data_IF_396740503642
#
_entry.id   IF_396740503642
#
_cell.length_a   1.000
_cell.length_b   1.000
_cell.length_c   1.000
_cell.angle_alpha   90.00
_cell.angle_beta   90.00
_cell.angle_gamma   90.00
#
_symmetry.space_group_name_H-M   'P 1'
#
loop_
_entity.id
_entity.type
_entity.pdbx_description
1 polymer ?
#
# COMPACT_ATOMS: atom_id res chain seq x y z
N UNK A 1 -29.57 18.53 70.27
CA UNK A 1 -28.55 18.10 69.98
C UNK A 1 -28.17 16.78 68.88
N UNK A 2 -27.26 16.54 69.99
CA UNK A 2 -26.81 14.75 69.46
C UNK A 2 -28.04 13.75 68.97
N UNK A 3 -28.96 13.82 69.54
CA UNK A 3 -29.97 12.72 69.31
C UNK A 3 -30.76 12.97 67.61
N UNK A 4 -30.58 14.21 67.33
CA UNK A 4 -30.87 14.84 66.43
C UNK A 4 -29.86 14.84 64.96
N UNK A 5 -28.84 14.90 65.31
CA UNK A 5 -27.58 14.15 64.47
C UNK A 5 -27.61 12.87 64.17
N UNK A 6 -27.68 11.96 65.12
CA UNK A 6 -27.79 10.47 65.21
C UNK A 6 -29.05 10.37 64.17
N UNK A 7 -29.91 10.65 64.28
CA UNK A 7 -30.90 10.58 63.67
C UNK A 7 -31.04 11.07 62.02
N UNK A 8 -30.43 12.26 61.68
CA UNK A 8 -29.98 12.95 60.58
C UNK A 8 -29.14 11.66 59.77
N UNK A 9 -27.81 10.98 60.44
CA UNK A 9 -27.15 10.16 60.22
C UNK A 9 -27.58 8.16 59.71
N UNK A 10 -28.51 8.51 60.72
CA UNK A 10 -29.64 6.80 59.91
C UNK A 10 -30.16 7.26 58.96
N UNK A 11 -31.07 8.04 58.62
CA UNK A 11 -31.31 7.99 57.69
C UNK A 11 -30.36 8.47 56.11
N UNK A 12 -29.57 8.88 56.34
CA UNK A 12 -28.55 9.56 55.23
C UNK A 12 -28.45 7.51 54.90
N UNK A 13 -27.82 6.95 55.80
CA UNK A 13 -27.21 5.67 55.60
C UNK A 13 -28.27 4.68 54.49
N UNK A 14 -29.85 4.81 54.70
CA UNK A 14 -30.86 4.21 54.30
C UNK A 14 -30.63 4.48 52.25
N UNK A 15 -30.60 5.55 52.11
CA UNK A 15 -30.81 6.12 50.58
C UNK A 15 -29.59 5.72 49.76
N UNK A 16 -28.31 5.09 50.08
CA UNK A 16 -27.13 4.54 49.47
C UNK A 16 -27.78 2.71 48.88
N UNK A 17 -28.19 2.64 49.44
CA UNK A 17 -28.42 1.20 48.99
C UNK A 17 -29.27 1.52 47.68
N UNK A 18 -28.66 1.21 46.33
CA UNK A 18 -29.06 1.41 44.94
C UNK A 18 -29.03 -0.07 45.14
N UNK A 19 -30.48 -0.49 44.76
CA UNK A 19 -30.79 -1.67 44.39
C UNK A 19 -31.04 -1.73 42.80
N UNK A 20 -29.41 -1.97 42.40
CA UNK A 20 -29.17 -1.96 41.04
C UNK A 20 -30.45 -3.45 40.26
N UNK A 21 -31.09 -3.13 39.38
CA UNK A 21 -31.70 -4.21 38.82
C UNK A 21 -30.51 -5.42 38.40
N UNK A 22 -30.88 -6.76 38.78
CA UNK A 22 -29.92 -7.87 38.86
C UNK A 22 -29.88 -7.84 36.47
N UNK A 23 -28.77 -7.51 36.48
CA UNK A 23 -28.89 -7.70 34.92
C UNK A 23 -29.26 -9.00 34.12
N UNK A 24 -30.33 -8.48 33.11
CA UNK A 24 -31.27 -10.51 32.86
C UNK A 24 -30.00 -10.63 31.49
N UNK A 25 -29.66 -11.77 31.96
CA UNK A 25 -28.73 -12.36 31.10
C UNK A 25 -29.38 -12.42 29.58
N UNK A 26 -28.75 -11.70 28.79
CA UNK A 26 -29.01 -12.08 27.21
C UNK A 26 -28.54 -13.38 26.52
N UNK A 27 -30.42 -14.19 26.33
CA UNK A 27 -29.98 -15.08 25.34
C UNK A 27 -29.69 -14.73 23.97
N UNK A 28 -28.52 -15.15 23.95
CA UNK A 28 -28.09 -14.96 22.27
C UNK A 28 -28.73 -15.58 21.09
N UNK A 29 -29.03 -15.34 19.84
CA UNK A 29 -29.98 -16.14 19.49
C UNK A 29 -29.14 -17.18 18.95
N UNK A 30 -29.66 -18.08 18.59
CA UNK A 30 -29.34 -19.40 17.90
C UNK A 30 -27.84 -18.88 16.71
N UNK A 31 -26.54 -19.54 16.84
CA UNK A 31 -25.28 -19.43 15.71
C UNK A 31 -26.13 -19.59 13.99
N UNK A 32 -25.79 -18.79 13.65
CA UNK A 32 -26.06 -18.96 12.11
C UNK A 32 -25.33 -20.03 11.55
N UNK A 33 -25.59 -20.06 10.25
CA UNK A 33 -24.95 -21.04 9.80
C UNK A 33 -23.50 -21.14 8.97
N UNK A 34 -23.02 -19.89 9.40
CA UNK A 34 -21.58 -19.24 9.21
C UNK A 34 -20.35 -20.25 9.97
N UNK A 35 -19.89 -20.76 9.13
CA UNK A 35 -18.56 -21.61 9.99
C UNK A 35 -17.42 -20.55 9.66
N UNK A 36 -16.73 -20.82 11.09
CA UNK A 36 -14.98 -20.13 11.46
C UNK A 36 -13.74 -20.64 10.18
N UNK A 37 -13.63 -19.63 9.59
CA UNK A 37 -12.24 -19.66 9.04
C UNK A 37 -11.16 -19.06 10.21
N UNK A 38 -9.76 -19.23 10.17
CA UNK A 38 -8.74 -18.50 10.78
C UNK A 38 -7.88 -17.79 10.06
N UNK A 39 -7.14 -17.26 9.75
CA UNK A 39 -6.07 -16.55 9.18
C UNK A 39 -4.75 -16.44 10.02
N UNK A 40 -3.72 -17.48 9.61
CA UNK A 40 -2.59 -16.81 10.83
C UNK A 40 -1.77 -16.11 9.86
N UNK A 41 -1.64 -14.68 10.47
CA UNK A 41 -0.72 -13.53 9.78
C UNK A 41 0.87 -13.50 10.09
N UNK A 42 0.84 -14.42 10.99
CA UNK A 42 1.87 -14.27 11.89
C UNK A 42 2.56 -12.71 12.39
N UNK A 43 3.62 -12.84 13.20
CA UNK A 43 3.59 -11.44 14.07
C UNK A 43 4.26 -10.34 13.22
N UNK A 44 5.03 -10.68 12.18
CA UNK A 44 6.01 -9.60 10.91
C UNK A 44 4.96 -8.93 10.29
N UNK A 45 3.48 -9.81 9.77
CA UNK A 45 2.55 -9.43 8.81
C UNK A 45 3.01 -9.54 7.63
N UNK A 46 4.02 -10.04 7.12
CA UNK A 46 5.01 -10.42 6.05
C UNK A 46 4.30 -11.16 4.31
N UNK A 47 2.62 -10.75 4.53
CA UNK A 47 2.23 -12.42 3.23
C UNK A 47 0.12 -11.04 3.86
N UNK A 48 -0.30 -10.93 2.73
CA UNK A 48 -1.18 -10.56 2.04
C UNK A 48 -1.72 -11.60 1.47
N UNK A 49 -3.12 -12.06 1.84
CA UNK A 49 -3.85 -13.35 1.79
C UNK A 49 -4.91 -12.71 0.63
N UNK A 50 -5.44 -13.50 0.05
CA UNK A 50 -6.81 -13.47 -0.52
C UNK A 50 -7.62 -14.70 -0.38
N UNK A 51 -8.59 -14.04 0.22
CA UNK A 51 -10.13 -15.02 0.47
C UNK A 51 -10.99 -15.40 -0.15
N UNK A 52 -11.75 -16.35 -0.27
CA UNK A 52 -12.65 -16.54 -1.76
C UNK A 52 -13.79 -17.03 -0.13
N UNK A 53 -14.91 -16.57 -0.14
CA UNK A 53 -15.84 -16.74 0.98
C UNK A 53 -16.82 -17.47 -0.18
N UNK A 54 -16.92 -18.07 -1.12
CA UNK A 54 -17.65 -19.31 -1.75
C UNK A 54 -17.12 -20.20 -1.41
N UNK A 55 -16.02 -20.55 -1.35
CA UNK A 55 -15.33 -21.41 -1.51
C UNK A 55 -14.79 -22.03 -0.38
N UNK A 56 -14.76 -21.03 0.50
CA UNK A 56 -14.08 -20.80 2.04
C UNK A 56 -12.84 -21.03 2.29
N UNK A 57 -11.94 -20.50 1.53
CA UNK A 57 -10.75 -20.57 1.40
C UNK A 57 -9.54 -19.75 1.25
N UNK A 58 -8.40 -19.62 1.22
CA UNK A 58 -7.28 -19.20 0.95
C UNK A 58 -7.10 -19.04 -0.43
N UNK A 59 -7.46 -18.45 -1.61
CA UNK A 59 -6.65 -18.11 -2.84
C UNK A 59 -5.48 -17.94 -3.23
N UNK A 60 -5.04 -17.13 -2.92
CA UNK A 60 -3.78 -16.60 -3.06
C UNK A 60 -3.36 -16.13 -1.76
N UNK A 61 -1.62 -15.98 -2.11
CA UNK A 61 -0.57 -15.63 -1.31
C UNK A 61 0.31 -14.54 -1.75
N UNK A 62 0.69 -13.66 -1.18
CA UNK A 62 1.54 -12.97 -1.66
C UNK A 62 2.12 -12.07 -0.35
N UNK A 63 3.78 -11.53 -0.69
CA UNK A 63 4.56 -10.95 -0.12
C UNK A 63 4.28 -9.67 0.15
N UNK A 64 4.22 -8.98 0.95
CA UNK A 64 3.24 -7.24 0.93
C UNK A 64 4.60 -6.34 0.22
N UNK A 65 5.87 -6.70 0.91
CA UNK A 65 6.88 -6.39 0.03
C UNK A 65 6.88 -6.58 -1.69
N UNK A 66 6.23 -7.52 -1.94
CA UNK A 66 6.78 -8.15 -3.42
C UNK A 66 6.12 -7.60 -4.87
N UNK A 67 5.90 -6.03 -4.70
CA UNK A 67 5.82 -5.21 -6.33
C UNK A 67 6.70 -4.87 -6.67
N UNK A 68 6.47 -3.96 -7.40
CA UNK A 68 6.98 -2.95 -8.11
C UNK A 68 6.46 -1.70 -8.85
N UNK A 69 5.10 -1.84 -9.32
CA UNK A 69 4.04 -0.76 -10.08
C UNK A 69 3.01 -0.80 -8.67
N UNK A 70 2.25 0.50 -8.31
CA UNK A 70 1.11 0.51 -8.21
C UNK A 70 0.44 1.41 -8.51
N UNK A 71 -0.98 1.11 -9.30
CA UNK A 71 -1.44 2.04 -10.21
C UNK A 71 -2.87 2.60 -9.60
N UNK A 72 -2.85 4.06 -9.72
CA UNK A 72 -4.00 4.68 -9.20
C UNK A 72 -5.22 4.72 -10.29
N UNK A 73 -6.84 3.98 -9.05
CA UNK A 73 -7.84 3.98 -9.47
C UNK A 73 -8.94 5.32 -9.44
N UNK A 74 -8.82 5.53 -10.25
CA UNK A 74 -9.89 7.32 -10.44
C UNK A 74 -9.77 7.73 -11.93
N UNK A 75 -11.40 8.04 -12.18
CA UNK A 75 -12.02 8.84 -13.30
C UNK A 75 -11.23 9.70 -13.76
N UNK A 76 -10.42 10.42 -13.19
CA UNK A 76 -9.07 11.35 -13.34
C UNK A 76 -8.01 11.56 -12.60
N UNK A 77 -7.59 10.05 -12.03
CA UNK A 77 -6.60 10.13 -12.12
C UNK A 77 -5.68 8.95 -12.17
N UNK A 78 -4.75 9.34 -12.34
CA UNK A 78 -3.25 8.52 -13.10
C UNK A 78 -2.16 8.39 -12.88
N UNK A 79 -2.09 8.53 -11.14
CA UNK A 79 -0.59 7.97 -10.63
C UNK A 79 -0.29 7.09 -10.79
N UNK A 80 1.36 6.67 -10.50
CA UNK A 80 1.45 5.27 -10.64
C UNK A 80 2.53 5.41 -9.54
N UNK A 81 2.93 4.49 -8.64
CA UNK A 81 3.85 4.58 -7.56
C UNK A 81 5.16 3.72 -7.94
N UNK A 82 6.14 3.83 -7.36
CA UNK A 82 6.89 2.55 -7.25
C UNK A 82 7.25 1.94 -5.92
N UNK A 83 7.83 0.51 -6.35
CA UNK A 83 8.26 0.38 -4.69
C UNK A 83 9.53 0.63 -4.58
N UNK A 84 9.22 2.01 -3.56
CA UNK A 84 10.50 2.72 -2.69
C UNK A 84 11.07 1.64 -2.10
N UNK A 85 10.18 0.36 -1.07
CA UNK A 85 11.51 -0.27 -0.56
C UNK A 85 12.27 -1.26 -0.74
N UNK A 86 12.00 -1.53 -2.25
CA UNK A 86 12.92 -2.19 -3.30
C UNK A 86 14.16 -1.22 -3.72
N UNK A 87 14.07 -0.04 -3.01
CA UNK A 87 14.98 1.22 -4.10
C UNK A 87 14.77 0.98 -5.51
N UNK A 88 13.45 1.03 -5.63
CA UNK A 88 13.22 1.07 -6.74
C UNK A 88 13.25 3.04 -7.15
N UNK A 89 13.84 3.18 -8.47
CA UNK A 89 13.71 4.83 -9.29
C UNK A 89 13.64 5.13 -10.73
N UNK A 90 13.38 6.16 -11.07
CA UNK A 90 13.02 5.73 -12.43
C UNK A 90 14.33 7.39 -13.05
N UNK A 91 14.59 7.20 -14.34
CA UNK A 91 14.76 8.09 -15.19
C UNK A 91 14.09 8.13 -16.34
N UNK A 92 13.11 9.69 -16.40
CA UNK A 92 12.64 10.26 -17.78
C UNK A 92 13.83 10.71 -18.55
N UNK A 93 13.99 9.92 -19.85
CA UNK A 93 14.40 9.96 -20.55
C UNK A 93 14.37 11.06 -21.84
N UNK A 94 12.65 11.61 -22.02
CA UNK A 94 12.18 12.29 -22.73
C UNK A 94 12.20 11.94 -23.94
N UNK A 95 12.58 10.60 -24.11
CA UNK A 95 12.39 10.24 -25.88
C UNK A 95 11.41 9.35 -26.21
N UNK A 96 10.79 8.99 -27.14
CA UNK A 96 9.52 8.47 -27.30
C UNK A 96 9.24 6.89 -27.86
N UNK A 97 10.78 6.40 -28.20
CA UNK A 97 11.11 5.01 -28.58
C UNK A 97 12.16 4.65 -27.81
N UNK A 98 11.68 2.88 -27.60
CA UNK A 98 12.52 1.95 -27.09
C UNK A 98 13.74 2.10 -27.75
N UNK A 99 14.13 2.11 -28.85
CA UNK A 99 15.23 1.82 -29.96
C UNK A 99 16.11 2.97 -29.76
N UNK A 100 15.49 3.84 -28.90
CA UNK A 100 16.47 5.11 -28.96
C UNK A 100 16.87 5.64 -27.34
N UNK A 101 16.42 4.48 -26.50
CA UNK A 101 16.68 4.85 -25.18
C UNK A 101 18.11 3.06 -25.08
N UNK A 102 18.98 4.32 -24.41
CA UNK A 102 20.46 3.88 -24.11
C UNK A 102 21.63 3.91 -23.10
N UNK A 103 22.86 3.31 -23.38
CA UNK A 103 23.87 4.30 -21.97
C UNK A 103 23.75 5.34 -22.22
N UNK A 104 23.73 5.33 -22.82
CA UNK A 104 23.97 7.58 -23.34
C UNK A 104 23.02 8.14 -22.11
N UNK A 105 22.00 7.70 -21.94
CA UNK A 105 20.46 8.00 -21.14
C UNK A 105 20.72 7.94 -19.65
N UNK A 106 22.35 7.46 -19.15
CA UNK A 106 22.38 7.00 -18.04
C UNK A 106 24.08 7.98 -17.79
N UNK A 107 24.24 8.36 -18.40
CA UNK A 107 25.30 9.24 -18.14
C UNK A 107 25.03 11.25 -17.57
N UNK A 108 25.35 10.51 -16.20
CA UNK A 108 24.70 11.48 -14.73
C UNK A 108 23.38 10.80 -14.21
N UNK A 109 23.30 9.56 -14.60
CA UNK A 109 22.19 8.64 -13.34
C UNK A 109 21.85 9.17 -11.78
N UNK A 110 23.30 9.45 -11.39
CA UNK A 110 23.25 9.57 -9.70
C UNK A 110 22.30 11.22 -9.43
N UNK A 111 22.47 12.10 -10.74
CA UNK A 111 21.47 13.04 -10.17
C UNK A 111 20.19 13.61 -10.99
N UNK A 112 19.95 12.30 -11.58
CA UNK A 112 18.69 12.13 -12.32
C UNK A 112 17.65 11.30 -11.99
N UNK A 113 17.81 10.44 -10.78
CA UNK A 113 16.98 9.11 -10.29
C UNK A 113 15.73 9.94 -9.29
N UNK A 114 14.54 9.80 -10.16
CA UNK A 114 13.36 9.97 -9.72
C UNK A 114 12.84 8.99 -8.26
N UNK A 115 11.95 9.43 -7.62
CA UNK A 115 11.89 8.80 -6.53
C UNK A 115 10.38 8.89 -6.04
N UNK A 116 9.44 8.46 -5.17
CA UNK A 116 7.93 8.97 -5.12
C UNK A 116 8.85 9.42 -3.66
N UNK A 117 7.80 10.81 -3.43
CA UNK A 117 7.84 11.23 -1.99
C UNK A 117 7.33 10.65 -1.05
N UNK A 118 8.35 10.64 0.24
CA UNK A 118 7.51 9.39 1.49
C UNK A 118 6.28 9.65 2.06
N UNK A 119 5.76 10.88 1.66
CA UNK A 119 4.11 10.90 1.75
C UNK A 119 3.25 10.24 1.39
N UNK A 120 3.79 9.76 -0.10
CA UNK A 120 2.50 9.62 -0.55
C UNK A 120 1.57 10.16 -1.60
N UNK A 121 2.08 11.18 -1.60
CA UNK A 121 1.24 12.27 -2.86
C UNK A 121 1.22 12.54 -3.70
N UNK A 122 -0.15 12.13 -4.76
CA UNK A 122 -0.35 11.67 -6.35
C UNK A 122 1.18 12.27 -7.21
N UNK A 123 1.14 13.98 -6.83
CA UNK A 123 1.58 14.90 -7.31
C UNK A 123 3.07 14.77 -7.15
N UNK A 124 3.93 14.06 -6.11
CA UNK A 124 5.23 13.67 -5.76
C UNK A 124 5.33 12.28 -6.46
N UNK A 125 4.69 11.48 -7.34
CA UNK A 125 5.32 10.52 -7.65
C UNK A 125 6.49 10.33 -8.94
N UNK A 126 7.25 9.48 -8.76
CA UNK A 126 8.64 9.64 -9.37
C UNK A 126 8.14 9.69 -11.27
N UNK A 127 7.04 8.74 -11.71
CA UNK A 127 6.93 8.96 -12.92
C UNK A 127 6.13 10.01 -13.15
N UNK A 128 5.43 10.84 -12.26
CA UNK A 128 4.50 12.17 -12.42
C UNK A 128 3.73 12.21 -13.35
N UNK A 129 3.27 13.52 -14.23
CA UNK A 129 2.38 13.63 -15.49
C UNK A 129 2.95 12.60 -16.55
N UNK A 130 2.58 11.79 -16.51
CA UNK A 130 3.21 10.82 -18.05
C UNK A 130 2.10 10.89 -19.08
N UNK A 131 0.88 11.45 -18.93
CA UNK A 131 0.26 12.00 -20.09
C UNK A 131 0.08 12.72 -21.34
N UNK A 132 1.16 13.73 -20.89
CA UNK A 132 1.89 14.96 -21.08
C UNK A 132 2.65 14.50 -21.79
N UNK A 133 3.61 13.28 -21.91
CA UNK A 133 5.08 13.08 -22.02
C UNK A 133 5.67 11.97 -23.08
N UNK A 134 4.48 11.21 -23.14
CA UNK A 134 4.62 9.96 -23.95
C UNK A 134 5.83 9.03 -24.08
N UNK A 135 6.43 9.28 -23.47
CA UNK A 135 7.91 8.74 -22.65
C UNK A 135 8.17 7.65 -22.27
N UNK A 136 9.81 7.74 -22.62
CA UNK A 136 9.75 5.87 -22.37
C UNK A 136 10.90 6.43 -20.97
N UNK A 137 10.87 5.74 -19.67
CA UNK A 137 11.33 5.61 -18.43
C UNK A 137 12.79 4.50 -18.77
N UNK A 138 13.79 4.92 -18.13
CA UNK A 138 14.81 4.02 -17.31
C UNK A 138 14.15 3.64 -15.87
N UNK A 139 13.90 2.57 -15.51
CA UNK A 139 13.49 1.95 -14.48
C UNK A 139 14.53 1.04 -13.71
N UNK A 140 14.77 1.31 -12.25
CA UNK A 140 15.83 0.90 -11.61
C UNK A 140 14.14 -0.30 -10.72
N UNK A 141 14.85 -1.93 -10.35
CA UNK A 141 14.26 -2.62 -9.46
C UNK A 141 14.72 -2.94 -8.57
N UNK A 142 16.17 -2.38 -8.24
CA UNK A 142 16.52 -2.93 -6.90
C UNK A 142 17.60 -2.26 -6.54
N UNK A 143 18.12 -1.95 -4.96
CA UNK A 143 19.13 -1.21 -4.91
C UNK A 143 20.63 -1.19 -5.03
N UNK A 144 20.69 -2.27 -5.80
CA UNK A 144 22.42 -2.23 -6.85
C UNK A 144 22.30 -1.74 -7.77
N UNK A 145 21.11 -1.49 -8.87
CA UNK A 145 21.26 -0.66 -10.06
C UNK A 145 21.42 -1.66 -10.82
N UNK A 146 21.78 -3.26 -10.92
CA UNK A 146 21.82 -4.47 -11.64
C UNK A 146 20.52 -4.88 -12.56
N UNK A 147 19.35 -4.23 -11.87
CA UNK A 147 18.06 -5.12 -12.50
C UNK A 147 17.46 -3.40 -13.14
N UNK A 148 17.58 -3.19 -14.56
CA UNK A 148 17.19 -2.30 -15.30
C UNK A 148 15.56 -2.48 -16.22
N UNK A 149 14.76 -1.62 -16.45
CA UNK A 149 13.62 -1.91 -17.40
C UNK A 149 13.66 -0.79 -17.90
N UNK A 150 13.31 -1.01 -19.53
CA UNK A 150 12.64 0.59 -19.81
C UNK A 150 10.69 0.05 -20.04
N UNK A 151 10.16 1.58 -19.80
CA UNK A 151 8.62 1.45 -19.15
C UNK A 151 8.56 2.46 -19.92
N UNK A 152 6.97 2.22 -20.43
CA UNK A 152 6.56 3.39 -21.26
C UNK A 152 5.39 2.90 -21.05
N UNK A 153 4.22 4.26 -20.49
CA UNK A 153 2.86 4.10 -20.22
C UNK A 153 1.83 5.18 -21.68
N UNK A 154 1.27 3.80 -22.10
CA UNK A 154 0.57 4.36 -23.52
C UNK A 154 -1.08 4.67 -23.12
N UNK A 155 -1.32 4.11 -22.85
CA UNK A 155 -2.99 4.46 -22.19
C UNK A 155 -3.18 4.55 -20.45
N UNK A 156 -4.36 5.19 -20.27
CA UNK A 156 -5.38 5.29 -19.18
C UNK A 156 -6.85 5.28 -19.27
N UNK A 157 -7.56 4.87 -18.49
CA UNK A 157 -8.82 5.25 -18.74
C UNK A 157 -9.55 4.41 -16.98
N UNK A 158 -10.86 4.71 -17.34
CA UNK A 158 -11.58 4.52 -15.61
C UNK A 158 -11.39 2.99 -15.31
N UNK A 159 -11.12 2.02 -16.39
CA UNK A 159 -10.98 0.97 -16.22
C UNK A 159 -9.50 -0.12 -16.30
N UNK A 160 -8.55 0.87 -16.66
CA UNK A 160 -7.46 -0.15 -17.19
C UNK A 160 -6.20 1.26 -17.46
N UNK A 161 -5.00 0.59 -17.47
CA UNK A 161 -3.79 0.92 -17.50
C UNK A 161 -2.93 0.32 -18.58
N UNK A 162 -2.73 0.67 -20.22
CA UNK A 162 -1.68 -0.03 -20.84
C UNK A 162 0.00 0.46 -21.14
N UNK A 163 0.55 -0.60 -20.77
CA UNK A 163 2.35 -0.23 -20.28
C UNK A 163 2.74 -1.23 -21.45
N UNK A 164 4.05 -1.11 -21.78
CA UNK A 164 5.22 -1.59 -22.60
C UNK A 164 6.55 -1.13 -21.26
N UNK A 165 6.76 -2.68 -22.18
CA UNK A 165 8.20 -3.12 -20.75
C UNK A 165 9.31 -3.66 -21.89
N UNK A 166 10.48 -3.23 -21.08
CA UNK A 166 11.38 -3.79 -22.34
C UNK A 166 12.80 -4.13 -20.80
N UNK A 167 13.61 -4.85 -22.12
CA UNK A 167 14.89 -4.85 -21.16
C UNK A 167 16.00 -3.55 -21.31
N UNK A 168 16.39 -2.91 -20.61
CA UNK A 168 17.73 -2.42 -20.03
C UNK A 168 18.99 -2.82 -20.43
N UNK A 169 20.03 -2.73 -21.37
CA UNK A 169 20.64 -3.71 -21.36
C UNK A 169 22.01 -2.82 -20.20
N UNK A 170 22.26 -3.63 -19.57
CA UNK A 170 24.03 -3.11 -19.06
C UNK A 170 25.14 -3.60 -19.64
N UNK A 171 26.53 -2.67 -20.06
CA UNK A 171 27.26 -2.94 -20.36
C UNK A 171 27.83 -4.16 -19.11
N UNK A 172 28.22 -5.44 -19.50
CA UNK A 172 28.45 -6.31 -17.98
C UNK A 172 28.88 -6.35 -17.32
N UNK A 173 28.43 -6.26 -15.80
CA UNK A 173 28.65 -6.08 -14.69
C UNK A 173 29.08 -4.59 -14.07
N UNK A 174 28.43 -3.46 -14.88
CA UNK A 174 28.12 -2.14 -14.09
C UNK A 174 27.40 -1.45 -14.00
N UNK A 175 26.48 -1.88 -12.35
CA UNK A 175 26.07 -1.18 -11.95
C UNK A 175 25.88 0.38 -12.21
N UNK A 176 24.95 1.11 -12.02
CA UNK A 176 24.69 2.41 -12.51
C UNK A 176 24.64 3.04 -10.99
N UNK A 177 25.22 4.26 -11.04
CA UNK A 177 25.84 5.18 -9.62
C UNK A 177 24.12 5.66 -9.44
N UNK A 178 24.05 5.24 -7.88
CA UNK A 178 22.92 6.18 -7.04
C UNK A 178 22.95 7.24 -6.95
#
# INVERSE_FOLDING_TARGET
>A
MKRLLLALLCFSGCVLISCEPKDKPITLPPKGDGTVMQLDMGDKYEYQYYVSLDQQKIVYISRSDQWHLAFETGSASHGIYLNGGQGMAVIPTGKTSFADVGLQDTSSAAKRWRYDEQHGGIDSTAIGDWQTSNQVYIVRLNTQGTKLRKLKITYVDAFQYIIEAGIFQLSTGNPLPY
#
